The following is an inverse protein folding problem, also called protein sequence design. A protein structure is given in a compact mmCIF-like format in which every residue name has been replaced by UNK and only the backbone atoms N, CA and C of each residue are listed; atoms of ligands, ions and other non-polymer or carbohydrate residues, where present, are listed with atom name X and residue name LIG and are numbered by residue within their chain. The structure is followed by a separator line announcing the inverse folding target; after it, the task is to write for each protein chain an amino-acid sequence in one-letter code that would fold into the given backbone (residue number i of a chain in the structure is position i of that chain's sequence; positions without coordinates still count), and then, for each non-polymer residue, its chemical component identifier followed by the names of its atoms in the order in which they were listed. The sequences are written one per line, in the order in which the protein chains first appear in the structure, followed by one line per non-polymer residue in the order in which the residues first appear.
data_IF_849744666535
#
_entry.id   IF_849744666535
#
_cell.length_a   1.000
_cell.length_b   1.000
_cell.length_c   1.000
_cell.angle_alpha   90.00
_cell.angle_beta   90.00
_cell.angle_gamma   90.00
#
_symmetry.space_group_name_H-M   'P 1'
#
loop_
_entity.id
_entity.type
_entity.pdbx_description
1 polymer ?
#
# COMPACT_ATOMS: atom_id res chain seq x y z
N UNK A 1 -25.23 -2.68 0.25
CA UNK A 1 -24.55 -3.26 -1.13
C UNK A 1 -23.33 -4.01 -0.96
N UNK A 2 -22.56 -4.89 -1.64
CA UNK A 2 -21.10 -5.02 -1.55
C UNK A 2 -20.28 -4.35 -2.82
N UNK A 3 -19.73 -3.27 -2.01
CA UNK A 3 -18.87 -2.56 -2.95
C UNK A 3 -17.56 -3.80 -3.45
N UNK A 4 -17.02 -4.16 -4.95
CA UNK A 4 -16.66 -4.53 -5.63
C UNK A 4 -15.14 -3.47 -5.82
N UNK A 5 -13.49 -3.76 -5.08
CA UNK A 5 -13.12 -3.20 -5.50
C UNK A 5 -12.16 -3.73 -6.02
N UNK A 6 -10.62 -3.50 -7.11
CA UNK A 6 -9.84 -4.31 -7.40
C UNK A 6 -8.74 -3.37 -7.60
N UNK A 7 -7.34 -3.94 -7.55
CA UNK A 7 -5.85 -3.50 -7.36
C UNK A 7 -5.48 -2.55 -8.47
N UNK A 8 -5.60 -1.51 -8.44
CA UNK A 8 -4.30 -0.71 -9.52
C UNK A 8 -2.90 -0.84 -8.85
N UNK A 9 -2.41 -1.25 -8.17
CA UNK A 9 -1.13 -1.63 -8.10
C UNK A 9 -0.10 -1.89 -9.20
N UNK A 10 -0.92 -3.12 -9.37
CA UNK A 10 0.02 -4.01 -11.08
C UNK A 10 -0.54 -3.09 -12.24
N UNK A 11 -1.04 -2.57 -12.35
CA UNK A 11 -1.08 -1.11 -13.17
C UNK A 11 -0.25 -0.17 -13.19
N UNK A 12 -0.21 0.58 -11.67
CA UNK A 12 0.53 1.89 -11.65
C UNK A 12 1.95 1.25 -11.85
N UNK A 13 2.42 0.05 -11.38
CA UNK A 13 4.05 -0.48 -11.48
C UNK A 13 4.08 -0.81 -13.08
N UNK A 14 3.04 -1.04 -13.74
CA UNK A 14 3.49 -1.28 -15.21
C UNK A 14 3.98 0.04 -16.29
N UNK A 15 3.11 1.01 -16.04
CA UNK A 15 3.47 2.31 -16.05
C UNK A 15 4.32 3.00 -15.93
N UNK A 16 4.81 2.90 -14.77
CA UNK A 16 6.82 3.29 -14.47
C UNK A 16 7.58 2.35 -14.59
N UNK A 17 7.24 1.37 -15.53
CA UNK A 17 8.30 0.29 -16.07
C UNK A 17 8.95 -0.29 -15.03
N UNK A 18 8.39 -0.63 -13.79
CA UNK A 18 8.87 -1.25 -12.55
C UNK A 18 8.43 -2.65 -12.37
N UNK A 19 9.52 -4.41 -12.40
CA UNK A 19 8.94 -4.72 -11.69
C UNK A 19 8.50 -5.31 -10.46
N UNK A 20 8.28 -6.21 -9.95
CA UNK A 20 7.49 -6.52 -8.88
C UNK A 20 8.58 -6.36 -7.70
N UNK A 21 9.69 -7.38 -8.17
CA UNK A 21 10.67 -7.21 -7.55
C UNK A 21 11.29 -5.71 -7.15
N UNK A 22 11.54 -4.90 -7.97
CA UNK A 22 12.22 -3.57 -7.58
C UNK A 22 11.02 -2.95 -6.43
N UNK A 23 9.72 -3.17 -6.43
CA UNK A 23 9.12 -2.48 -5.63
C UNK A 23 9.17 -3.23 -3.94
N UNK A 24 8.93 -4.63 -4.48
CA UNK A 24 9.93 -5.29 -3.14
C UNK A 24 10.87 -4.84 -2.53
N UNK A 25 12.14 -4.49 -3.09
CA UNK A 25 12.96 -4.06 -2.68
C UNK A 25 12.84 -2.65 -1.86
N UNK A 26 12.14 -1.70 -2.76
CA UNK A 26 12.43 -0.26 -2.53
C UNK A 26 11.09 -0.06 -1.19
N UNK A 27 10.39 -1.34 -0.97
CA UNK A 27 9.44 -1.29 0.32
C UNK A 27 10.42 -1.69 1.40
N UNK A 28 11.15 -2.63 1.32
CA UNK A 28 11.53 -3.67 2.30
C UNK A 28 10.93 -4.85 2.61
N UNK A 29 10.10 -5.02 1.62
CA UNK A 29 8.58 -6.15 1.43
C UNK A 29 9.18 -7.51 0.88
N UNK A 30 8.44 -8.61 0.84
CA UNK A 30 8.59 -9.94 0.07
C UNK A 30 7.83 -10.00 -1.24
N UNK A 31 8.48 -9.97 -2.66
CA UNK A 31 8.06 -10.30 -3.46
C UNK A 31 6.53 -11.13 -3.93
N UNK A 32 6.31 -11.65 -2.70
CA UNK A 32 4.87 -12.30 -2.50
C UNK A 32 3.87 -11.42 -1.81
N UNK A 33 4.21 -10.17 -0.79
CA UNK A 33 3.35 -8.76 -0.82
C UNK A 33 3.04 -8.44 -1.28
N UNK A 34 4.08 -7.82 -2.73
CA UNK A 34 3.96 -7.17 -3.55
C UNK A 34 2.55 -7.93 -4.81
N UNK A 35 3.29 -9.08 -4.92
CA UNK A 35 1.89 -10.05 -5.78
C UNK A 35 0.12 -10.07 -5.12
N UNK A 36 0.12 -9.95 -3.60
CA UNK A 36 -1.00 -10.49 -3.09
C UNK A 36 -1.53 -8.67 -2.87
N UNK A 37 -1.03 -7.48 -3.59
CA UNK A 37 -1.64 -6.37 -3.30
C UNK A 37 -1.95 -6.29 -4.84
N UNK A 38 -1.02 -6.89 -6.14
CA UNK A 38 -1.86 -6.85 -7.13
C UNK A 38 -3.00 -8.01 -7.33
N UNK A 39 -3.33 -9.40 -6.81
CA UNK A 39 -4.34 -10.37 -6.99
C UNK A 39 -5.43 -10.57 -5.88
N UNK A 40 -4.66 -10.00 -4.94
CA UNK A 40 -5.97 -9.86 -3.83
C UNK A 40 -6.85 -9.18 -3.00
N UNK A 41 -8.38 -9.53 -2.65
CA UNK A 41 -8.80 -8.12 -2.92
C UNK A 41 -8.34 -8.07 -1.01
N UNK A 42 -7.69 -8.72 0.07
CA UNK A 42 -7.37 -8.09 1.18
C UNK A 42 -6.24 -6.93 0.93
N UNK A 43 -5.47 -7.15 0.13
CA UNK A 43 -4.92 -5.55 0.27
C UNK A 43 -5.60 -4.48 -0.49
N UNK A 44 -6.42 -4.54 -1.07
CA UNK A 44 -7.52 -3.71 -1.79
C UNK A 44 -8.24 -2.91 -0.61
N UNK A 45 -8.79 -4.22 0.16
CA UNK A 45 -9.61 -3.78 0.89
C UNK A 45 -8.49 -2.79 2.27
N UNK A 46 -7.09 -3.05 2.67
CA UNK A 46 -6.46 -2.29 3.27
C UNK A 46 -6.40 -0.82 2.56
N UNK A 47 -6.08 -0.56 1.57
CA UNK A 47 -6.24 0.80 0.58
C UNK A 47 -7.34 1.86 0.79
N UNK A 48 -8.39 0.73 0.44
CA UNK A 48 -9.72 1.53 0.70
C UNK A 48 -9.98 1.92 1.87
N UNK A 49 -9.46 1.40 2.89
CA UNK A 49 -9.98 2.14 4.51
C UNK A 49 -8.78 2.91 4.60
N UNK A 50 -7.60 2.67 3.86
CA UNK A 50 -6.49 4.09 4.63
C UNK A 50 -6.70 5.21 3.85
N UNK A 51 -7.46 5.04 2.49
CA UNK A 51 -8.06 6.04 1.82
C UNK A 51 -9.55 6.86 2.45
N UNK A 52 -10.34 6.56 3.39
CA UNK A 52 -11.11 6.29 4.23
C UNK A 52 -11.36 7.24 5.18
N UNK A 53 -9.81 6.85 5.75
CA UNK A 53 -9.08 7.70 6.45
C UNK A 53 -8.97 9.06 6.52
N UNK A 54 -8.19 8.74 4.77
CA UNK A 54 -7.54 10.06 4.51
C UNK A 54 -8.51 10.86 4.37
N UNK A 55 -9.40 10.93 4.05
CA UNK A 55 -10.55 11.51 3.75
C UNK A 55 -11.40 12.01 5.24
N UNK A 56 -11.51 11.28 5.85
CA UNK A 56 -11.77 11.93 7.03
C UNK A 56 -11.25 12.87 8.09
N UNK A 57 -10.01 12.62 8.08
CA UNK A 57 -9.38 13.40 8.77
C UNK A 57 -9.08 14.29 7.84
N UNK A 58 -8.77 15.00 6.42
CA UNK A 58 -8.57 15.36 5.68
C UNK A 58 -6.73 15.89 5.42
N UNK A 59 -6.05 14.48 5.68
CA UNK A 59 -5.08 14.12 6.05
C UNK A 59 -4.01 13.17 4.68
N UNK A 60 -2.67 13.29 4.43
CA UNK A 60 -2.28 12.33 4.06
C UNK A 60 -1.85 10.62 4.70
N UNK A 61 -1.46 9.89 3.76
CA UNK A 61 -1.58 8.71 4.31
C UNK A 61 0.25 8.50 5.48
N UNK A 62 0.96 9.69 5.12
CA UNK A 62 2.21 9.88 5.62
C UNK A 62 1.98 10.47 7.05
N UNK A 63 0.44 11.22 7.44
CA UNK A 63 -0.05 11.36 8.68
C UNK A 63 -0.40 10.74 9.71
N UNK A 64 -0.52 9.03 9.11
CA UNK A 64 -0.87 8.22 9.90
C UNK A 64 0.05 7.18 10.54
N UNK A 65 0.90 8.13 10.77
CA UNK A 65 2.28 7.92 11.24
C UNK A 65 3.15 8.17 11.97
N UNK A 66 3.97 7.90 12.98
CA UNK A 66 5.43 8.40 13.50
C UNK A 66 6.49 7.64 13.71
N UNK A 67 8.00 8.29 13.50
CA UNK A 67 8.33 7.50 13.72
C UNK A 67 9.05 7.60 15.06
N UNK A 68 9.23 6.87 16.44
CA UNK A 68 9.26 6.59 17.27
C UNK A 68 11.07 6.68 17.40
N UNK A 69 12.03 7.47 17.67
CA UNK A 69 13.45 7.38 17.87
C UNK A 69 13.38 6.25 18.97
N UNK A 70 13.78 5.48 18.92
CA UNK A 70 14.04 4.39 20.76
C UNK A 70 15.34 4.94 20.32
N UNK A 71 16.01 5.67 21.42
CA UNK A 71 16.99 5.91 21.70
C UNK A 71 18.14 4.73 21.71
N UNK A 72 18.87 4.28 21.03
CA UNK A 72 20.37 3.29 21.84
C UNK A 72 21.08 3.65 22.79
N UNK A 73 20.56 2.87 23.44
CA UNK A 73 21.95 2.67 25.04
C UNK A 73 23.31 1.76 24.00
#
# INVERSE_FOLDING_TARGET
MRENYVSRVGKLRQEKGLTQRQIAEALGVDVSTVRNWEKSRDGVKMFVRVAKLCDLFDCQPTDLYEEEVVGGD
#
